data_IF_454456607710
#
_entry.id   IF_454456607710
#
_cell.length_a   1.000
_cell.length_b   1.000
_cell.length_c   1.000
_cell.angle_alpha   90.00
_cell.angle_beta   90.00
_cell.angle_gamma   90.00
#
_symmetry.space_group_name_H-M   'P 1'
#
loop_
_entity.id
_entity.type
_entity.pdbx_description
1 polymer ?
#
# COMPACT_ATOMS: atom_id res chain seq x y z
N UNK A 1 15.74 -10.61 25.09
CA UNK A 1 15.41 -10.40 23.38
C UNK A 1 15.77 -9.45 22.83
N UNK A 2 16.64 -8.93 22.16
CA UNK A 2 16.52 -7.53 21.93
C UNK A 2 15.82 -7.63 20.32
N UNK A 3 15.70 -6.22 20.20
CA UNK A 3 14.56 -5.68 19.28
C UNK A 3 15.47 -5.50 17.68
N UNK A 4 14.99 -5.98 16.53
CA UNK A 4 16.13 -6.09 15.63
C UNK A 4 16.17 -4.30 15.27
N UNK A 5 17.43 -4.66 14.90
CA UNK A 5 18.39 -3.36 14.32
C UNK A 5 16.75 -2.83 12.92
N UNK A 6 16.72 -1.38 13.53
CA UNK A 6 15.70 -0.73 12.91
C UNK A 6 14.57 -0.18 13.28
N UNK A 7 13.95 -1.10 14.85
CA UNK A 7 12.85 -0.44 15.33
C UNK A 7 12.83 0.30 16.37
N UNK A 8 12.83 1.67 15.97
CA UNK A 8 12.67 3.13 16.59
C UNK A 8 11.17 2.43 17.62
N UNK A 9 10.99 3.23 18.54
CA UNK A 9 9.48 3.35 19.28
C UNK A 9 9.27 4.59 18.56
N UNK A 10 8.01 3.96 17.60
CA UNK A 10 7.34 5.08 17.02
C UNK A 10 5.90 5.40 18.17
N UNK A 11 5.68 6.67 18.05
CA UNK A 11 4.60 6.90 18.96
C UNK A 11 3.30 6.45 18.04
N UNK A 12 2.21 6.29 19.26
CA UNK A 12 1.39 5.85 18.45
C UNK A 12 0.09 6.74 18.02
N UNK A 13 0.34 7.93 18.39
CA UNK A 13 -0.18 9.12 18.48
C UNK A 13 0.47 9.70 17.10
N UNK A 14 1.39 10.26 16.51
CA UNK A 14 2.29 10.91 15.43
C UNK A 14 3.26 9.58 14.29
N UNK A 15 2.08 9.72 13.71
CA UNK A 15 3.47 8.89 12.72
C UNK A 15 3.19 8.40 10.86
N UNK A 16 3.78 8.49 9.96
CA UNK A 16 3.60 8.12 8.64
C UNK A 16 4.06 6.54 8.69
N UNK A 17 3.76 6.11 8.07
CA UNK A 17 3.46 4.64 7.59
C UNK A 17 3.56 5.02 6.14
N UNK A 18 4.53 4.32 5.25
CA UNK A 18 5.03 4.36 3.91
C UNK A 18 5.50 3.05 3.47
N UNK A 19 4.56 2.00 3.11
CA UNK A 19 4.41 1.00 2.43
C UNK A 19 4.72 1.14 0.81
N UNK A 20 5.78 0.56 0.12
CA UNK A 20 5.93 0.37 -1.15
C UNK A 20 6.85 -0.77 -1.71
N UNK A 21 5.84 -1.37 -2.07
CA UNK A 21 5.93 -3.10 -2.33
C UNK A 21 5.39 -3.21 -3.88
N UNK A 22 5.30 -4.38 -4.57
CA UNK A 22 4.68 -5.07 -6.07
C UNK A 22 3.87 -5.92 -5.36
N UNK A 23 2.42 -5.71 -5.67
CA UNK A 23 1.98 -7.72 -5.76
C UNK A 23 2.25 -8.68 -7.20
N UNK A 24 2.00 -9.31 -7.01
CA UNK A 24 2.39 -10.48 -8.11
C UNK A 24 1.23 -11.08 -8.81
N UNK A 25 0.34 -10.56 -9.59
CA UNK A 25 -0.65 -11.77 -10.51
C UNK A 25 -0.57 -12.93 -10.74
N UNK A 26 -1.87 -13.86 -9.88
CA UNK A 26 -1.27 -15.34 -10.02
C UNK A 26 -2.63 -15.04 -11.08
N UNK A 27 -3.79 -14.63 -11.60
CA UNK A 27 -4.35 -14.60 -12.54
C UNK A 27 -4.83 -13.40 -13.41
N UNK A 28 -5.53 -13.21 -14.50
CA UNK A 28 -5.93 -12.36 -15.36
C UNK A 28 -6.94 -11.94 -14.77
N UNK A 29 -7.03 -10.19 -14.74
CA UNK A 29 -8.51 -9.66 -14.10
C UNK A 29 -8.31 -8.25 -13.29
N UNK A 30 -9.39 -7.96 -12.56
CA UNK A 30 -9.29 -6.69 -12.23
C UNK A 30 -8.79 -7.20 -10.58
N UNK A 31 -7.99 -6.88 -9.73
CA UNK A 31 -7.53 -6.64 -8.64
C UNK A 31 -8.17 -5.53 -8.01
N UNK A 32 -8.88 -5.80 -6.86
CA UNK A 32 -9.87 -4.87 -5.85
C UNK A 32 -8.21 -4.60 -4.65
N UNK A 33 -8.11 -3.10 -4.78
CA UNK A 33 -7.57 -2.59 -3.45
C UNK A 33 -8.72 -1.38 -2.63
N UNK A 34 -8.49 -1.97 -1.24
CA UNK A 34 -9.65 -1.89 -0.49
C UNK A 34 -9.17 -0.96 1.02
N UNK A 35 -9.73 -0.11 1.46
CA UNK A 35 -9.17 1.77 2.35
C UNK A 35 -10.12 1.49 3.13
N UNK A 36 -10.59 0.66 3.69
CA UNK A 36 -11.60 0.29 5.02
C UNK A 36 -11.76 1.68 5.99
N UNK A 37 -12.68 2.60 6.81
CA UNK A 37 -12.63 3.02 7.99
C UNK A 37 -11.57 3.43 8.50
N UNK A 38 -11.11 4.29 7.39
CA UNK A 38 -9.52 4.84 8.45
C UNK A 38 -9.41 6.07 9.26
N UNK A 39 -8.70 6.01 9.95
CA UNK A 39 -8.47 7.23 11.18
C UNK A 39 -7.02 7.21 11.35
N UNK A 40 -6.06 8.54 10.87
CA UNK A 40 -6.94 9.84 9.90
C UNK A 40 -6.90 10.14 8.50
N UNK A 41 -5.60 9.98 7.80
CA UNK A 41 -5.38 9.63 6.54
C UNK A 41 -4.83 8.54 5.56
N UNK A 42 -5.33 7.97 4.53
CA UNK A 42 -4.46 7.05 3.95
C UNK A 42 -4.45 7.57 2.40
N UNK A 43 -3.23 7.96 1.46
CA UNK A 43 -3.22 7.23 -0.02
C UNK A 43 -2.67 6.22 -0.48
N UNK A 44 -3.44 6.18 -1.41
CA UNK A 44 -2.79 4.63 -2.42
C UNK A 44 -2.38 5.19 -3.74
N UNK A 45 -1.58 4.89 -4.17
CA UNK A 45 -0.69 5.23 -5.82
C UNK A 45 -0.68 3.66 -6.38
N UNK A 46 -0.56 3.40 -7.55
CA UNK A 46 -0.76 2.16 -8.42
C UNK A 46 0.04 2.58 -9.16
N UNK A 47 1.34 1.40 -9.66
CA UNK A 47 1.77 1.57 -10.95
C UNK A 47 2.91 2.69 -10.92
N UNK A 48 2.78 3.46 -12.18
CA UNK A 48 3.79 4.65 -12.10
C UNK A 48 3.89 5.98 -11.17
N UNK A 49 2.30 5.55 -10.66
CA UNK A 49 2.17 6.83 -9.43
C UNK A 49 2.61 6.14 -8.66
N UNK A 50 2.85 5.02 -8.10
CA UNK A 50 3.68 4.94 -6.91
C UNK A 50 5.06 4.84 -7.05
N UNK A 51 5.45 5.24 -8.31
CA UNK A 51 7.24 4.97 -8.00
C UNK A 51 7.62 6.51 -8.45
N UNK A 52 6.97 7.46 -9.57
CA UNK A 52 7.66 8.99 -9.95
C UNK A 52 6.80 9.77 -9.34
N UNK A 53 5.06 9.43 -8.88
CA UNK A 53 4.46 10.81 -8.71
C UNK A 53 3.80 10.06 -7.66
N UNK A 54 3.71 10.06 -6.51
CA UNK A 54 3.35 9.67 -5.30
C UNK A 54 3.22 11.21 -4.23
N UNK A 55 2.81 12.27 -5.46
CA UNK A 55 2.02 13.62 -4.79
C UNK A 55 0.40 13.56 -5.03
N UNK A 56 -0.36 14.59 -4.50
CA UNK A 56 -1.36 14.67 -3.95
C UNK A 56 -2.19 14.65 -5.38
N UNK A 57 -1.82 14.77 -6.54
CA UNK A 57 -2.84 14.91 -8.02
C UNK A 57 -2.69 13.24 -8.57
N UNK A 58 -2.16 12.87 -8.14
CA UNK A 58 -1.69 11.23 -8.52
C UNK A 58 -2.38 10.39 -7.71
N UNK A 59 -3.33 10.40 -6.98
CA UNK A 59 -4.12 9.40 -6.02
C UNK A 59 -4.89 8.22 -6.93
N UNK A 60 -4.31 7.54 -6.90
CA UNK A 60 -5.68 6.43 -7.79
C UNK A 60 -6.91 6.02 -6.09
N UNK A 61 -5.99 6.03 -4.82
CA UNK A 61 -7.45 6.35 -3.90
C UNK A 61 -6.80 7.16 -3.05
N UNK A 62 -8.19 7.75 -1.83
CA UNK A 62 -7.85 8.48 -0.69
C UNK A 62 -9.00 8.17 -0.04
N UNK A 63 -8.90 8.21 1.19
CA UNK A 63 -9.22 7.93 2.90
C UNK A 63 -9.37 8.82 3.72
N UNK A 64 -9.79 9.58 3.75
CA UNK A 64 -9.91 10.67 5.27
C UNK A 64 -10.92 10.56 5.95
N UNK A 65 -10.25 10.17 7.44
CA UNK A 65 -11.27 10.48 8.66
C UNK A 65 -11.34 12.18 9.17
N UNK A 66 -12.68 12.66 9.48
CA UNK A 66 -13.80 12.19 9.50
C UNK A 66 -14.91 12.65 9.14
N UNK A 67 -14.56 13.49 7.97
CA UNK A 67 -15.57 14.14 7.11
C UNK A 67 -15.98 13.57 5.86
N UNK A 68 -17.14 14.18 5.13
CA UNK A 68 -17.48 13.33 4.07
C UNK A 68 -16.57 14.27 3.07
N UNK A 69 -16.67 13.61 1.84
CA UNK A 69 -16.82 12.19 1.83
C UNK A 69 -15.58 10.78 2.23
N UNK A 70 -16.48 10.11 2.65
CA UNK A 70 -15.74 8.51 2.74
C UNK A 70 -14.10 8.58 3.71
N UNK A 71 -14.34 8.07 4.86
CA UNK A 71 -13.50 7.45 5.77
C UNK A 71 -13.12 5.81 4.86
N UNK A 72 -13.40 5.50 3.72
CA UNK A 72 -13.03 4.47 3.17
C UNK A 72 -13.32 4.53 1.51
N UNK A 73 -12.18 4.35 0.98
CA UNK A 73 -11.77 4.37 -0.57
C UNK A 73 -11.69 2.96 -1.26
N UNK A 74 -11.78 2.58 -2.89
CA UNK A 74 -11.27 1.30 -3.37
C UNK A 74 -11.44 1.39 -4.61
N UNK A 75 -10.50 0.71 -5.32
CA UNK A 75 -9.60 1.36 -6.65
C UNK A 75 -9.56 -0.34 -7.36
N UNK A 76 -9.79 -0.25 -8.67
CA UNK A 76 -9.59 -1.25 -9.03
C UNK A 76 -8.17 -1.29 -10.55
N UNK A 77 -7.67 -2.53 -10.33
CA UNK A 77 -6.59 -2.57 -11.75
C UNK A 77 -6.44 -3.60 -12.16
N UNK A 78 -6.51 -3.72 -13.50
CA UNK A 78 -6.53 -4.95 -14.81
C UNK A 78 -5.09 -5.29 -14.48
N UNK A 79 -4.80 -6.62 -14.22
CA UNK A 79 -3.43 -7.30 -14.52
C UNK A 79 -3.50 -8.67 -15.13
N UNK A 80 -2.71 -8.90 -16.01
CA UNK A 80 -2.49 -10.30 -16.62
C UNK A 80 -1.64 -11.24 -15.83
N UNK A 81 -1.70 -12.20 -15.62
CA UNK A 81 -0.79 -13.25 -15.02
C UNK A 81 0.16 -12.93 -15.16
N UNK A 82 1.63 -13.06 -14.24
CA UNK A 82 2.93 -13.04 -14.04
C UNK A 82 3.17 -11.56 -14.13
N UNK A 83 2.34 -10.71 -14.02
CA UNK A 83 2.54 -9.02 -13.89
C UNK A 83 3.31 -9.06 -12.55
N UNK A 84 4.02 -7.68 -12.42
CA UNK A 84 4.13 -6.84 -11.00
C UNK A 84 3.62 -5.36 -11.00
N UNK A 85 2.43 -5.44 -10.27
CA UNK A 85 1.80 -3.82 -9.58
C UNK A 85 2.80 -3.53 -8.57
N UNK A 86 3.56 -2.22 -8.93
CA UNK A 86 3.96 -1.75 -8.11
C UNK A 86 2.88 -0.54 -7.03
N UNK A 87 3.20 -1.15 -5.76
CA UNK A 87 1.72 0.52 -5.11
C UNK A 87 2.57 1.02 -4.01
N UNK A 88 2.06 1.64 -3.51
CA UNK A 88 2.43 2.51 -2.21
C UNK A 88 1.32 3.17 -1.75
N UNK A 89 1.29 3.08 -0.55
CA UNK A 89 0.26 2.70 0.74
C UNK A 89 0.93 4.09 1.84
N UNK A 90 0.60 5.18 1.66
CA UNK A 90 1.08 6.21 2.58
C UNK A 90 -0.15 6.94 3.65
N UNK A 91 0.29 5.97 4.96
CA UNK A 91 -1.07 6.22 6.50
C UNK A 91 -0.44 7.31 6.81
N UNK A 92 -1.17 8.48 7.23
CA UNK A 92 -0.88 9.73 8.33
C UNK A 92 -2.15 9.85 9.36
N UNK A 93 -1.01 9.43 11.00
CA UNK A 93 -1.98 9.11 11.97
C UNK A 93 -1.53 10.98 12.93
N UNK A 94 -2.57 11.57 13.45
CA UNK A 94 -3.03 12.46 14.15
C UNK A 94 -3.61 12.42 15.14
N UNK A 95 -2.98 12.04 16.69
CA UNK A 95 -3.48 12.27 17.81
C UNK A 95 -4.71 11.31 18.06
N UNK A 96 -5.00 11.04 19.41
CA UNK A 96 -6.54 10.21 19.74
C UNK A 96 -6.02 8.54 18.83
N UNK A 97 -7.10 7.73 19.18
CA UNK A 97 -6.93 6.62 18.33
C UNK A 97 -6.37 6.18 16.91
N UNK A 98 -5.66 5.08 16.60
CA UNK A 98 -5.38 4.93 15.33
C UNK A 98 -6.20 3.54 14.77
N UNK A 99 -7.00 4.07 13.87
CA UNK A 99 -7.49 3.03 12.57
C UNK A 99 -6.46 2.91 11.03
N UNK A 100 -6.33 1.91 11.13
CA UNK A 100 -5.89 1.22 9.76
C UNK A 100 -6.51 0.13 8.88
N UNK A 101 -6.70 -0.21 8.11
CA UNK A 101 -7.03 -1.02 7.39
C UNK A 101 -6.85 -0.93 6.15
N UNK A 102 -6.33 -2.08 5.10
CA UNK A 102 -6.03 -2.33 4.05
C UNK A 102 -6.19 -3.50 3.90
N UNK A 103 -6.78 -3.69 2.03
CA UNK A 103 -6.76 -5.43 1.28
C UNK A 103 -6.82 -5.01 -0.37
N UNK A 104 -6.37 -6.34 -0.49
CA UNK A 104 -6.33 -6.44 -1.88
C UNK A 104 -6.85 -8.10 -1.79
N UNK A 105 -7.37 -8.33 -2.98
CA UNK A 105 -8.26 -9.03 -3.27
C UNK A 105 -8.24 -9.36 -5.19
N UNK A 106 -8.01 -10.82 -5.56
CA UNK A 106 -7.81 -11.46 -6.74
C UNK A 106 -9.31 -11.64 -7.09
N UNK A 107 -9.20 -11.14 -8.38
CA UNK A 107 -10.21 -11.70 -9.48
C UNK A 107 -11.13 -12.82 -8.74
N UNK A 108 -10.56 -13.71 -8.72
CA UNK A 108 -11.15 -15.13 -8.22
C UNK A 108 -11.22 -15.46 -6.54
N UNK A 109 -10.65 -14.35 -6.47
CA UNK A 109 -11.32 -14.19 -4.86
C UNK A 109 -10.37 -14.24 -3.84
N UNK A 110 -9.12 -14.80 -4.98
CA UNK A 110 -7.86 -14.86 -3.85
C UNK A 110 -7.90 -14.26 -2.70
N UNK A 111 -7.53 -14.10 -1.49
CA UNK A 111 -7.23 -13.20 -0.46
C UNK A 111 -5.40 -12.65 -1.03
N UNK A 112 -4.84 -11.53 -1.18
CA UNK A 112 -3.84 -11.46 -1.53
C UNK A 112 -3.07 -10.72 -0.29
N UNK A 113 -4.02 -9.57 0.56
CA UNK A 113 -3.53 -9.26 1.66
C UNK A 113 -4.75 -8.37 2.29
N UNK A 114 -4.75 -8.65 3.91
CA UNK A 114 -5.53 -8.33 5.07
C UNK A 114 -5.17 -8.67 6.30
N UNK A 115 -6.11 -8.02 6.99
CA UNK A 115 -5.69 -8.39 8.49
C UNK A 115 -5.23 -9.08 9.22
N UNK A 116 -6.11 -10.70 8.21
CA UNK A 116 -5.34 -11.80 8.61
C UNK A 116 -4.80 -12.74 8.15
N UNK A 117 -3.70 -11.72 7.28
CA UNK A 117 -2.55 -12.28 6.07
C UNK A 117 -1.20 -11.34 6.62
N UNK A 118 -0.53 -12.90 7.31
CA UNK A 118 1.00 -13.08 8.23
C UNK A 118 2.23 -12.47 7.29
N UNK A 119 2.23 -13.77 6.25
CA UNK A 119 2.56 -13.68 5.46
C UNK A 119 2.65 -13.87 3.84
N UNK A 120 2.21 -12.72 2.72
CA UNK A 120 2.02 -12.94 1.58
C UNK A 120 3.07 -13.39 0.90
N UNK A 121 2.80 -13.99 0.03
CA UNK A 121 3.35 -14.56 -0.90
C UNK A 121 3.05 -13.86 -2.07
N UNK A 122 2.22 -12.70 -2.18
CA UNK A 122 2.04 -12.24 -3.66
C UNK A 122 2.66 -10.91 -3.34
N UNK A 123 2.76 -10.37 -2.46
CA UNK A 123 3.35 -9.06 -2.08
C UNK A 123 4.80 -9.29 -2.17
N UNK A 124 5.65 -8.73 -2.46
CA UNK A 124 6.86 -9.02 -2.38
C UNK A 124 7.72 -7.20 -3.00
N UNK A 125 9.01 -7.69 -2.59
CA UNK A 125 9.83 -6.41 -2.62
C UNK A 125 10.00 -5.98 -4.43
N UNK A 126 10.84 -7.38 -4.91
CA UNK A 126 10.84 -7.41 -6.09
C UNK A 126 10.59 -8.76 -6.48
N UNK A 127 10.88 -9.10 -7.72
CA UNK A 127 10.91 -10.34 -8.84
C UNK A 127 12.54 -11.14 -8.54
N UNK A 128 12.26 -12.28 -8.61
CA UNK A 128 13.46 -13.25 -8.47
C UNK A 128 14.39 -13.05 -9.38
N UNK A 129 13.97 -12.76 -10.75
CA UNK A 129 15.13 -12.38 -11.31
C UNK A 129 15.59 -11.40 -11.39
N UNK A 130 14.90 -10.22 -10.40
CA UNK A 130 15.90 -8.96 -9.98
C UNK A 130 15.41 -7.71 -11.64
N UNK A 131 14.74 -8.15 -12.41
CA UNK A 131 14.76 -6.94 -13.09
C UNK A 131 12.93 -6.86 -13.76
N UNK A 132 12.27 -8.12 -13.89
CA UNK A 132 10.99 -7.99 -13.80
C UNK A 132 10.51 -6.82 -13.31
N UNK A 133 10.64 -7.18 -11.91
CA UNK A 133 10.18 -5.90 -10.82
C UNK A 133 11.69 -5.67 -10.25
N UNK A 134 12.13 -4.52 -10.26
CA UNK A 134 13.54 -4.33 -9.72
C UNK A 134 13.23 -4.16 -8.66
N UNK A 135 14.21 -4.05 -7.53
CA UNK A 135 13.91 -3.08 -6.03
C UNK A 135 13.55 -1.80 -6.45
N UNK A 136 12.55 -1.27 -5.23
CA UNK A 136 12.01 -0.03 -5.33
C UNK A 136 12.84 0.89 -4.88
N UNK A 137 12.79 1.99 -5.24
CA UNK A 137 13.62 2.94 -4.56
C UNK A 137 13.66 3.34 -3.00
N UNK A 138 14.36 3.56 -2.58
CA UNK A 138 14.42 3.56 -0.79
C UNK A 138 13.67 4.94 -0.59
N UNK A 139 12.93 5.10 0.53
CA UNK A 139 11.92 6.38 0.60
C UNK A 139 12.94 7.74 1.29
N UNK A 140 12.43 8.85 0.48
CA UNK A 140 13.38 9.89 0.37
C UNK A 140 14.15 9.73 -0.65
N UNK A 141 14.16 9.01 -1.60
CA UNK A 141 15.07 8.90 -2.65
C UNK A 141 14.72 9.58 -4.37
N UNK A 142 13.04 9.71 -4.36
CA UNK A 142 12.57 10.79 -4.61
C UNK A 142 12.39 11.96 -4.55
N UNK A 143 11.96 13.24 -5.51
CA UNK A 143 12.33 14.61 -4.73
C UNK A 143 11.30 14.90 -3.26
N UNK A 144 11.99 15.80 -2.87
CA UNK A 144 11.52 16.45 -1.64
C UNK A 144 9.92 16.92 -1.93
N UNK A 145 9.18 16.27 -0.77
CA UNK A 145 7.83 17.05 -0.66
C UNK A 145 7.50 18.43 -1.03
#
# INVERSE_FOLDING_TARGET
>A
MAPPPGSANVPASYFVLNHHEYIFAQVDGDYTFTIPHIDDITFLYLGDDSIRGYGLNDLDAKAVCCDAPANSASVTYTLTTGQYLPFRLVFGQQGRPVVFSFSITAPDGTVILDAGTQDSKFVVQYSCDGTTAPALPALGSGKNL
#
